data_IF_911118732316
#
_entry.id   IF_911118732316
#
_cell.length_a   1.000
_cell.length_b   1.000
_cell.length_c   1.000
_cell.angle_alpha   90.00
_cell.angle_beta   90.00
_cell.angle_gamma   90.00
#
_symmetry.space_group_name_H-M   'P 1'
#
loop_
_entity.id
_entity.type
_entity.pdbx_description
1 polymer ?
#
# COMPACT_ATOMS: atom_id res chain seq x y z
N UNK A 1 -32.45 -1.66 16.66
CA UNK A 1 -31.51 -1.04 16.85
C UNK A 1 -30.25 -2.00 17.34
N UNK A 2 -30.22 -2.42 18.96
CA UNK A 2 -29.02 -3.06 19.26
C UNK A 2 -28.47 -4.19 18.79
N UNK A 3 -29.30 -5.35 18.16
CA UNK A 3 -29.28 -6.28 17.24
C UNK A 3 -28.39 -5.55 15.82
N UNK A 4 -28.32 -4.40 14.86
CA UNK A 4 -27.99 -4.08 13.72
C UNK A 4 -26.11 -3.24 14.42
N UNK A 5 -26.14 -2.89 15.53
CA UNK A 5 -24.94 -2.24 16.37
C UNK A 5 -23.76 -3.54 16.51
N UNK A 6 -24.42 -4.78 17.31
CA UNK A 6 -23.69 -6.23 17.02
C UNK A 6 -23.29 -6.82 15.69
N UNK A 7 -24.25 -6.50 14.86
CA UNK A 7 -23.63 -7.05 13.29
C UNK A 7 -22.33 -6.34 13.07
N UNK A 8 -22.90 -4.41 13.41
CA UNK A 8 -21.74 -4.29 13.06
C UNK A 8 -20.10 -3.93 13.23
N UNK A 9 -20.24 -4.24 15.14
CA UNK A 9 -18.82 -4.66 15.66
C UNK A 9 -18.57 -6.11 15.48
N UNK A 10 -19.30 -6.74 14.95
CA UNK A 10 -18.82 -8.33 14.96
C UNK A 10 -18.40 -8.34 13.73
N UNK A 11 -18.82 -7.69 11.75
CA UNK A 11 -18.29 -7.16 11.12
C UNK A 11 -16.73 -6.31 11.15
N UNK A 12 -16.42 -5.23 11.87
CA UNK A 12 -15.19 -5.15 11.93
C UNK A 12 -14.22 -5.66 12.84
N UNK A 13 -14.43 -6.37 13.57
CA UNK A 13 -13.78 -7.84 14.23
C UNK A 13 -12.83 -8.32 13.22
N UNK A 14 -13.85 -9.11 11.96
CA UNK A 14 -13.55 -9.96 11.35
C UNK A 14 -12.51 -9.48 10.09
N UNK A 15 -13.35 -8.16 9.85
CA UNK A 15 -11.91 -7.37 8.54
C UNK A 15 -10.74 -6.99 9.49
N UNK A 16 -10.95 -6.74 10.71
CA UNK A 16 -9.43 -6.60 11.39
C UNK A 16 -8.22 -8.17 11.84
N UNK A 17 -9.49 -8.67 11.81
CA UNK A 17 -8.67 -10.46 11.81
C UNK A 17 -8.41 -10.59 10.49
N UNK A 18 -9.29 -10.26 9.26
CA UNK A 18 -8.34 -10.63 7.79
C UNK A 18 -7.58 -9.97 7.43
N UNK A 19 -7.56 -8.07 8.07
CA UNK A 19 -6.13 -7.77 7.64
C UNK A 19 -4.61 -8.00 8.59
N UNK A 20 -4.79 -8.68 9.58
CA UNK A 20 -3.94 -9.38 10.47
C UNK A 20 -3.66 -10.33 9.31
N UNK A 21 -4.38 -11.11 8.68
CA UNK A 21 -3.48 -12.71 8.64
C UNK A 21 -2.73 -11.99 6.78
N UNK A 22 -3.38 -11.37 6.13
CA UNK A 22 -3.29 -10.57 4.77
C UNK A 22 -1.65 -10.12 5.33
N UNK A 23 -1.50 -9.10 6.13
CA UNK A 23 -0.48 -8.46 6.57
C UNK A 23 0.76 -9.20 6.91
N UNK A 24 0.45 -10.21 7.55
CA UNK A 24 1.07 -11.67 8.17
C UNK A 24 1.92 -12.41 6.33
N UNK A 25 0.84 -12.60 5.81
CA UNK A 25 1.26 -13.05 4.49
C UNK A 25 1.95 -12.18 3.88
N UNK A 26 1.68 -10.97 3.43
CA UNK A 26 2.46 -10.03 3.31
C UNK A 26 4.33 -10.06 3.20
N UNK A 27 3.97 -9.84 4.73
CA UNK A 27 5.29 -9.78 5.35
C UNK A 27 6.36 -11.17 5.13
N UNK A 28 5.39 -12.40 5.09
CA UNK A 28 6.16 -13.26 4.67
C UNK A 28 6.70 -13.13 3.40
N UNK A 29 6.02 -12.74 2.24
CA UNK A 29 6.54 -12.64 0.97
C UNK A 29 7.99 -12.08 0.97
N UNK A 30 7.60 -10.70 1.15
CA UNK A 30 8.76 -9.45 1.34
C UNK A 30 10.07 -10.00 1.79
N UNK A 31 10.24 -10.79 2.84
CA UNK A 31 11.44 -11.15 3.71
C UNK A 31 11.70 -12.56 2.97
N UNK A 32 11.27 -13.22 1.77
CA UNK A 32 12.04 -13.91 0.57
C UNK A 32 12.41 -13.19 -0.69
N UNK A 33 12.16 -11.52 -0.33
CA UNK A 33 12.81 -11.05 -1.95
C UNK A 33 14.16 -11.20 -1.22
N UNK A 34 15.02 -11.12 -2.24
CA UNK A 34 16.77 -10.85 -2.96
C UNK A 34 16.42 -9.38 -2.48
N UNK A 35 17.62 -8.64 -2.14
CA UNK A 35 17.72 -7.54 -1.57
C UNK A 35 17.57 -6.34 -2.96
N UNK A 36 18.45 -7.06 -4.46
CA UNK A 36 18.08 -6.41 -5.88
C UNK A 36 16.11 -6.42 -5.72
N UNK A 37 15.34 -7.73 -5.37
CA UNK A 37 13.87 -7.62 -5.69
C UNK A 37 13.68 -6.75 -4.86
N UNK A 38 13.64 -6.19 -3.51
CA UNK A 38 13.54 -6.17 -2.85
C UNK A 38 13.73 -4.01 -2.65
N UNK A 39 14.78 -3.50 -3.70
CA UNK A 39 15.00 -2.69 -4.00
C UNK A 39 13.96 -1.80 -4.89
N UNK A 40 14.01 -3.43 -6.19
CA UNK A 40 12.94 -3.07 -7.05
C UNK A 40 11.64 -2.56 -6.56
N UNK A 41 10.76 -3.19 -6.05
CA UNK A 41 9.79 -3.11 -5.31
C UNK A 41 9.85 -1.57 -4.29
N UNK A 42 10.69 -1.27 -3.82
CA UNK A 42 10.55 0.14 -2.66
C UNK A 42 10.75 0.95 -3.42
N UNK A 43 11.54 0.91 -5.02
CA UNK A 43 11.32 2.06 -5.54
C UNK A 43 10.45 2.21 -6.11
N UNK A 44 9.12 1.31 -7.33
CA UNK A 44 7.82 1.15 -7.40
C UNK A 44 7.13 1.82 -6.59
N UNK A 45 7.09 1.25 -4.74
CA UNK A 45 6.15 1.91 -3.91
C UNK A 45 6.37 3.48 -3.59
N UNK A 46 7.70 3.96 -3.88
CA UNK A 46 8.23 5.17 -3.70
C UNK A 46 7.49 6.16 -4.88
N UNK A 47 7.72 5.45 -6.18
CA UNK A 47 6.74 6.29 -7.16
C UNK A 47 5.43 6.26 -7.43
N UNK A 48 4.88 5.06 -6.87
CA UNK A 48 2.75 5.44 -6.56
C UNK A 48 2.12 5.75 -5.41
N UNK A 49 3.47 5.98 -4.26
CA UNK A 49 3.11 7.06 -3.33
C UNK A 49 3.23 8.40 -3.84
N UNK A 50 4.29 8.84 -4.30
CA UNK A 50 4.47 10.35 -4.78
C UNK A 50 3.39 10.53 -5.26
N UNK A 51 2.94 9.86 -6.50
CA UNK A 51 2.17 10.11 -7.76
C UNK A 51 0.93 10.07 -6.70
N UNK A 52 0.07 9.13 -5.95
CA UNK A 52 -1.27 9.33 -5.39
C UNK A 52 -0.97 10.60 -4.06
N UNK A 53 -0.34 10.55 -3.35
CA UNK A 53 0.04 11.73 -2.30
C UNK A 53 -0.06 13.05 -3.56
N UNK A 54 0.53 12.88 -4.26
CA UNK A 54 0.62 14.42 -5.23
C UNK A 54 -0.78 14.51 -5.64
N UNK A 55 -1.45 13.69 -6.32
CA UNK A 55 -2.99 13.54 -7.00
C UNK A 55 -3.79 14.34 -5.66
N UNK A 56 -4.08 13.44 -4.74
CA UNK A 56 -4.78 13.98 -3.84
C UNK A 56 -4.16 15.59 -2.96
N UNK A 57 -2.80 16.13 -3.93
CA UNK A 57 -3.18 17.43 -3.40
C UNK A 57 -3.01 18.15 -4.87
N UNK A 58 -3.89 17.47 -5.57
CA UNK A 58 -4.15 18.33 -6.77
C UNK A 58 -3.50 18.63 -7.78
N UNK A 59 -1.96 17.97 -7.50
CA UNK A 59 -1.18 17.88 -8.88
C UNK A 59 -1.84 16.83 -10.41
N UNK A 60 -1.25 17.85 -11.59
CA UNK A 60 -1.61 17.40 -12.92
C UNK A 60 -0.82 16.21 -13.59
N UNK A 61 0.44 16.06 -12.89
CA UNK A 61 1.35 15.30 -13.29
C UNK A 61 1.02 14.17 -13.44
N UNK A 62 1.19 13.26 -14.60
CA UNK A 62 0.85 12.10 -14.83
C UNK A 62 2.24 10.86 -13.85
N UNK A 63 1.93 9.50 -13.80
CA UNK A 63 2.67 8.61 -13.44
C UNK A 63 4.18 8.54 -13.90
N UNK A 64 4.31 8.86 -15.24
CA UNK A 64 5.24 8.59 -15.92
C UNK A 64 6.41 9.84 -15.40
N UNK A 65 5.45 10.80 -15.19
CA UNK A 65 6.61 11.72 -14.44
C UNK A 65 7.20 11.45 -13.53
N UNK A 66 6.41 10.90 -12.45
CA UNK A 66 6.90 10.51 -11.24
C UNK A 66 7.91 9.93 -11.48
N UNK A 67 7.79 8.45 -12.23
CA UNK A 67 8.74 7.59 -12.76
C UNK A 67 10.20 8.02 -13.47
N UNK A 68 9.61 8.52 -14.46
CA UNK A 68 11.09 9.96 -14.74
C UNK A 68 12.29 10.54 -13.62
N UNK A 69 11.42 11.24 -12.54
CA UNK A 69 11.46 11.66 -11.49
C UNK A 69 12.60 10.46 -10.70
N UNK A 70 11.94 9.38 -10.46
CA UNK A 70 12.62 8.41 -9.61
C UNK A 70 13.30 8.04 -10.12
N UNK A 71 13.79 8.06 -11.77
CA UNK A 71 14.61 7.55 -11.95
C UNK A 71 16.23 8.39 -11.87
N UNK A 72 16.24 9.70 -11.68
CA UNK A 72 17.26 10.67 -12.12
C UNK A 72 17.25 10.96 -9.68
N UNK A 73 16.97 10.57 -9.42
CA UNK A 73 16.60 10.14 -7.84
C UNK A 73 17.85 9.12 -7.53
N UNK A 74 17.80 8.16 -7.82
CA UNK A 74 17.96 6.88 -7.34
C UNK A 74 19.66 6.97 -8.39
#
# INVERSE_FOLDING_TARGET
MLKAIKRMQKARKDITKQLFVIMNAAKKRLDKLTPTQRATLEKGWDIEHAYYSSALEGSKLDRKHFEELGEKVA
#
